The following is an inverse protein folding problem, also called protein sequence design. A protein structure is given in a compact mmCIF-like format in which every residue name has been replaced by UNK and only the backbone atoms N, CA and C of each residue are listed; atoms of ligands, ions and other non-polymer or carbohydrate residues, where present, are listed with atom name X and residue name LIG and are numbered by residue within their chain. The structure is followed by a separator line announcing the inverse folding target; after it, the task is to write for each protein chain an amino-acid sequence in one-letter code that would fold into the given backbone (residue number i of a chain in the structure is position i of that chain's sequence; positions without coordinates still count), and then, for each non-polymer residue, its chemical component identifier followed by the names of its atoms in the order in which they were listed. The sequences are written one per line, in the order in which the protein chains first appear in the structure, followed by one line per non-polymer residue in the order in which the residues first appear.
data_IF_439825152811
#
_entry.id   IF_439825152811
#
_cell.length_a   1.000
_cell.length_b   1.000
_cell.length_c   1.000
_cell.angle_alpha   90.00
_cell.angle_beta   90.00
_cell.angle_gamma   90.00
#
_symmetry.space_group_name_H-M   'P 1'
#
loop_
_entity.id
_entity.type
_entity.pdbx_description
1 polymer ?
#
# COMPACT_ATOMS: atom_id res chain seq x y z
N UNK A 1 -27.62 -4.62 -1.45
CA UNK A 1 -26.37 -3.54 -0.92
C UNK A 1 -25.75 -3.60 -2.35
N UNK A 2 -25.66 -2.01 -2.50
CA UNK A 2 -25.15 -1.29 -3.59
C UNK A 2 -22.96 -2.51 -3.54
N UNK A 3 -22.87 -2.60 -4.56
CA UNK A 3 -21.05 -3.47 -3.99
C UNK A 3 -20.40 -2.25 -4.07
N UNK A 4 -19.71 -2.13 -3.37
CA UNK A 4 -18.38 -1.13 -3.31
C UNK A 4 -17.69 -1.56 -3.82
N UNK A 5 -16.87 -0.90 -5.04
CA UNK A 5 -15.33 -1.23 -5.49
C UNK A 5 -14.45 0.17 -5.55
N UNK A 6 -13.13 -0.32 -4.69
CA UNK A 6 -12.18 0.49 -4.75
C UNK A 6 -11.37 0.39 -5.40
N UNK A 7 -10.53 1.61 -6.14
CA UNK A 7 -9.45 1.26 -7.47
C UNK A 7 -8.23 2.20 -7.09
N UNK A 8 -7.16 1.74 -6.93
CA UNK A 8 -5.74 2.18 -6.82
C UNK A 8 -5.03 1.68 -8.38
N UNK A 9 -4.64 2.72 -9.06
CA UNK A 9 -3.76 2.94 -10.24
C UNK A 9 -2.02 3.60 -9.92
N UNK A 10 -1.37 3.52 -10.72
CA UNK A 10 -0.33 4.28 -11.59
C UNK A 10 -0.99 5.13 -12.72
N UNK A 11 -2.08 5.22 -13.24
CA UNK A 11 -2.61 5.47 -14.95
C UNK A 11 -2.46 7.06 -14.66
N UNK A 12 -2.69 7.96 -13.55
CA UNK A 12 -3.30 9.28 -13.40
C UNK A 12 -4.46 9.73 -13.65
N UNK A 13 -4.51 10.98 -13.64
CA UNK A 13 -5.99 11.37 -14.44
C UNK A 13 -5.57 12.03 -15.55
N UNK A 14 -4.81 12.51 -15.95
CA UNK A 14 -4.37 13.39 -17.34
C UNK A 14 -5.34 12.60 -18.92
N UNK A 15 -5.02 11.38 -18.58
CA UNK A 15 -5.27 10.44 -19.69
C UNK A 15 -6.97 9.79 -19.46
N UNK A 16 -7.49 9.31 -20.49
CA UNK A 16 -9.14 8.69 -19.64
C UNK A 16 -8.80 7.53 -19.45
N UNK A 17 -7.63 6.57 -18.95
CA UNK A 17 -7.88 5.12 -19.00
C UNK A 17 -8.70 5.10 -18.09
N UNK A 18 -8.58 5.53 -16.70
CA UNK A 18 -9.15 5.42 -15.65
C UNK A 18 -10.79 6.14 -15.72
N UNK A 19 -11.58 6.36 -16.85
CA UNK A 19 -12.60 7.05 -17.17
C UNK A 19 -13.33 5.46 -17.77
N UNK A 20 -12.65 5.63 -19.13
CA UNK A 20 -12.70 4.40 -19.81
C UNK A 20 -13.07 3.18 -18.76
N UNK A 21 -12.15 2.53 -17.64
CA UNK A 21 -12.06 1.46 -16.98
C UNK A 21 -13.36 1.63 -16.11
N UNK A 22 -13.89 2.93 -15.48
CA UNK A 22 -14.93 2.84 -14.53
C UNK A 22 -15.82 2.71 -15.36
N UNK A 23 -16.03 3.03 -16.78
CA UNK A 23 -17.13 3.12 -17.62
C UNK A 23 -17.94 1.40 -17.83
N UNK A 24 -16.23 0.85 -18.05
CA UNK A 24 -16.45 -0.66 -18.02
C UNK A 24 -17.03 -1.60 -17.10
N UNK A 25 -16.66 -1.28 -16.12
CA UNK A 25 -17.41 -1.53 -14.29
C UNK A 25 -19.18 -1.27 -14.61
N UNK A 26 -19.79 -0.01 -14.84
CA UNK A 26 -20.90 0.41 -14.92
C UNK A 26 -21.13 -0.12 -15.94
N UNK A 27 -21.34 -0.47 -17.14
CA UNK A 27 -21.68 -0.92 -17.77
C UNK A 27 -22.17 -2.46 -17.54
N UNK A 28 -21.59 -3.10 -17.25
CA UNK A 28 -21.87 -4.66 -16.50
C UNK A 28 -22.45 -4.58 -15.07
N UNK A 29 -21.83 -3.78 -14.25
CA UNK A 29 -22.84 -3.15 -12.53
C UNK A 29 -22.63 -1.59 -12.53
N UNK A 30 -24.07 -1.48 -13.46
CA UNK A 30 -24.64 -0.49 -12.86
C UNK A 30 -25.15 0.12 -11.53
N UNK A 31 -24.91 -0.92 -10.47
CA UNK A 31 -25.58 -0.10 -9.62
C UNK A 31 -24.14 -0.18 -8.31
N UNK A 32 -22.99 -0.31 -9.26
CA UNK A 32 -21.34 -0.06 -8.07
C UNK A 32 -21.15 1.36 -7.90
N UNK A 33 -20.92 1.14 -6.91
CA UNK A 33 -20.30 2.71 -6.15
C UNK A 33 -18.64 2.58 -5.99
N UNK A 34 -18.32 3.44 -7.27
CA UNK A 34 -16.71 3.45 -8.01
C UNK A 34 -16.31 4.21 -6.79
N UNK A 35 -14.92 4.14 -6.19
CA UNK A 35 -14.54 4.99 -4.78
C UNK A 35 -12.96 4.88 -5.61
N UNK A 36 -12.41 6.07 -5.45
CA UNK A 36 -11.39 5.98 -5.43
C UNK A 36 -10.09 6.09 -4.97
N UNK A 37 -8.82 5.40 -4.39
CA UNK A 37 -7.83 5.51 -2.90
C UNK A 37 -6.71 6.25 -3.83
N UNK A 38 -6.59 6.05 -4.83
CA UNK A 38 -5.47 7.10 -5.46
C UNK A 38 -5.21 6.39 -7.00
N UNK A 39 -5.23 7.36 -8.19
CA UNK A 39 -4.41 7.23 -9.48
C UNK A 39 -2.95 7.71 -9.42
N UNK A 40 -2.55 8.14 -8.76
CA UNK A 40 -1.52 8.92 -8.01
C UNK A 40 -0.47 8.51 -7.77
N UNK A 41 -0.42 6.67 -7.96
CA UNK A 41 1.01 5.76 -7.36
C UNK A 41 2.24 6.35 -8.22
N UNK A 42 3.21 6.15 -8.02
CA UNK A 42 4.41 6.35 -9.03
C UNK A 42 4.57 4.58 -9.31
N UNK A 43 4.86 5.32 -11.20
CA UNK A 43 4.54 4.31 -12.43
C UNK A 43 5.71 3.01 -11.61
N UNK A 44 4.36 1.54 -11.86
CA UNK A 44 5.20 0.57 -11.80
C UNK A 44 5.60 0.09 -10.19
N UNK A 45 5.13 1.50 -8.77
CA UNK A 45 5.64 0.97 -7.69
C UNK A 45 4.72 -0.09 -6.90
N UNK A 46 5.16 -0.90 -6.81
CA UNK A 46 4.03 -1.63 -5.68
C UNK A 46 3.80 -1.75 -4.66
N UNK A 47 5.22 -1.24 -4.12
CA UNK A 47 5.31 -0.77 -2.93
C UNK A 47 4.88 0.41 -2.61
N UNK A 48 4.29 1.43 -3.17
CA UNK A 48 3.56 2.42 -2.89
C UNK A 48 2.10 1.55 -3.17
N UNK A 49 1.87 0.84 -3.34
CA UNK A 49 0.25 0.14 -4.29
C UNK A 49 -0.07 -0.33 -2.73
N UNK A 50 0.64 -1.75 -2.18
CA UNK A 50 0.55 -2.24 -1.11
C UNK A 50 -0.23 -1.51 -0.09
N UNK A 51 1.34 -0.65 0.21
CA UNK A 51 0.87 0.89 1.28
C UNK A 51 0.17 1.46 1.62
N UNK A 52 -0.35 2.19 0.43
CA UNK A 52 -1.77 2.89 0.49
C UNK A 52 -2.90 1.81 1.00
N UNK A 53 -3.13 0.75 -0.39
CA UNK A 53 -3.96 -0.31 0.06
C UNK A 53 -4.07 -0.84 1.82
N UNK A 54 -3.08 -1.06 2.44
CA UNK A 54 -2.83 -1.44 3.48
C UNK A 54 -3.56 -0.54 4.31
N UNK A 55 -3.39 0.87 3.94
CA UNK A 55 -3.78 1.80 4.98
C UNK A 55 -5.22 2.10 5.21
N UNK A 56 -5.44 1.66 3.75
CA UNK A 56 -7.25 2.34 3.21
C UNK A 56 -7.97 1.29 3.52
N UNK A 57 -7.89 -0.25 3.23
CA UNK A 57 -8.84 -0.75 3.19
C UNK A 57 -9.70 -1.31 3.80
N UNK A 58 -9.38 -1.34 5.30
CA UNK A 58 -10.15 -1.98 7.06
C UNK A 58 -10.86 -0.34 6.76
N UNK A 59 -11.14 0.18 6.59
CA UNK A 59 -11.99 1.63 6.57
C UNK A 59 -13.36 1.78 5.46
N UNK A 60 -13.31 0.66 4.71
CA UNK A 60 -14.85 0.05 4.16
C UNK A 60 -15.06 -1.03 4.43
N UNK A 61 -16.72 -1.18 4.23
CA UNK A 61 -17.30 -2.10 4.90
C UNK A 61 -16.70 -3.29 4.35
N UNK A 62 -16.89 -4.75 5.25
CA UNK A 62 -16.64 -6.13 4.68
C UNK A 62 -16.96 -6.31 3.57
N UNK A 63 -16.87 -7.32 2.56
CA UNK A 63 -17.57 -7.23 0.88
C UNK A 63 -17.10 -6.24 0.03
N UNK A 64 -16.25 -5.57 0.41
CA UNK A 64 -16.23 -4.48 -0.31
C UNK A 64 -14.50 -5.12 -1.19
N UNK A 65 -14.82 -4.80 -2.33
CA UNK A 65 -13.70 -5.02 -3.81
C UNK A 65 -12.87 -3.97 -4.14
N UNK A 66 -11.55 -4.25 -3.68
CA UNK A 66 -10.52 -3.56 -4.07
C UNK A 66 -9.42 -3.86 -5.05
N UNK A 67 -9.45 -3.36 -6.30
CA UNK A 67 -8.79 -3.19 -7.64
C UNK A 67 -7.08 -2.67 -7.38
N UNK A 68 -6.94 -3.54 -7.84
CA UNK A 68 -5.03 -2.76 -7.51
C UNK A 68 -4.34 -3.37 -9.11
N UNK A 69 -4.26 -2.09 -9.49
CA UNK A 69 -4.49 -1.95 -11.16
C UNK A 69 -3.09 -0.72 -11.35
N UNK A 70 -1.99 -0.98 -10.12
CA UNK A 70 -0.39 -0.50 -10.60
C UNK A 70 0.19 -1.82 -11.29
N UNK A 71 0.99 -1.18 -12.68
CA UNK A 71 1.73 -2.11 -13.40
C UNK A 71 0.65 -3.43 -14.10
N UNK A 72 -0.77 -2.62 -13.79
CA UNK A 72 -1.38 -3.75 -15.03
C UNK A 72 -0.93 -3.73 -16.38
N UNK A 73 -0.45 -4.75 -16.85
CA UNK A 73 -0.07 -4.82 -17.87
C UNK A 73 -1.09 -5.44 -18.87
N UNK A 74 -1.87 -4.85 -20.10
CA UNK A 74 -2.11 -4.96 -21.42
C UNK A 74 -1.94 -6.39 -22.32
N UNK A 75 -0.82 -7.06 -21.58
CA UNK A 75 -0.55 -7.99 -22.80
C UNK A 75 -0.92 -9.35 -22.14
N UNK A 76 -0.79 -10.35 -23.43
CA UNK A 76 -1.59 -11.65 -23.53
C UNK A 76 -1.44 -12.95 -22.56
N UNK A 77 -0.12 -12.21 -21.81
CA UNK A 77 0.19 -13.47 -20.54
C UNK A 77 -0.24 -13.22 -19.16
N UNK A 78 -0.89 -11.88 -19.20
CA UNK A 78 -1.59 -11.49 -17.64
C UNK A 78 -2.99 -12.28 -17.76
N UNK A 79 -3.13 -13.06 -16.47
CA UNK A 79 -4.16 -12.90 -16.16
C UNK A 79 -4.61 -12.83 -14.60
N UNK A 80 -5.63 -12.08 -14.15
CA UNK A 80 -6.17 -11.43 -13.11
C UNK A 80 -6.30 -12.55 -11.87
N UNK A 81 -5.49 -12.26 -10.75
CA UNK A 81 -5.99 -13.61 -9.69
C UNK A 81 -6.43 -11.78 -8.71
N UNK A 82 -7.88 -13.21 -7.36
CA UNK A 82 -8.92 -12.82 -6.59
C UNK A 82 -7.73 -13.29 -5.72
N UNK A 83 -8.33 -12.80 -4.27
CA UNK A 83 -7.92 -12.67 -2.93
C UNK A 83 -8.58 -12.50 -1.82
N UNK A 84 -9.24 -13.07 -1.10
CA UNK A 84 -9.95 -12.81 0.38
C UNK A 84 -9.16 -12.72 1.06
N UNK A 85 -9.18 -11.03 2.14
CA UNK A 85 -8.27 -11.22 3.45
C UNK A 85 -8.95 -10.52 4.30
N UNK A 86 -9.50 -10.83 5.71
CA UNK A 86 -10.20 -10.05 6.30
C UNK A 86 -11.46 -9.75 5.75
N UNK A 87 -12.00 -10.56 4.87
CA UNK A 87 -13.63 -10.14 4.76
C UNK A 87 -13.58 -9.21 3.64
N UNK A 88 -12.23 -8.88 2.90
CA UNK A 88 -12.29 -8.19 1.31
C UNK A 88 -11.84 -8.61 0.31
N UNK A 89 -11.92 -8.45 -0.57
CA UNK A 89 -12.09 -9.12 -1.72
C UNK A 89 -10.78 -8.45 -2.83
N UNK A 90 -9.34 -8.75 -2.83
CA UNK A 90 -8.28 -8.10 -3.58
C UNK A 90 -8.32 -8.67 -4.68
N UNK A 91 -8.64 -7.97 -6.25
CA UNK A 91 -8.39 -8.34 -7.58
C UNK A 91 -7.50 -7.58 -8.36
N UNK A 92 -6.31 -7.99 -9.08
CA UNK A 92 -5.49 -7.22 -9.84
C UNK A 92 -4.56 -8.39 -10.22
N UNK A 93 -3.35 -7.88 -10.78
CA UNK A 93 -2.37 -8.40 -11.65
C UNK A 93 -1.36 -9.47 -10.35
N UNK A 94 -1.27 -10.88 -10.55
CA UNK A 94 0.30 -11.38 -9.81
C UNK A 94 1.24 -10.93 -10.00
N UNK A 95 1.58 -9.57 -9.53
CA UNK A 95 3.31 -9.03 -9.78
C UNK A 95 3.85 -8.97 -8.94
N UNK A 96 3.36 -9.72 -7.53
CA UNK A 96 3.88 -9.46 -6.05
C UNK A 96 2.91 -8.13 -5.44
N UNK A 97 2.33 -7.57 -5.72
CA UNK A 97 1.73 -6.57 -4.85
C UNK A 97 0.74 -7.56 -3.60
N UNK A 98 0.30 -8.31 -3.69
CA UNK A 98 -0.50 -9.22 -2.94
C UNK A 98 0.07 -9.53 -1.81
N UNK A 99 1.75 -10.18 -1.82
CA UNK A 99 2.26 -10.96 -1.14
C UNK A 99 3.28 -9.74 -0.12
N UNK A 100 3.09 -8.40 -0.88
CA UNK A 100 3.86 -7.00 -0.19
C UNK A 100 2.71 -6.47 0.64
N UNK A 101 1.35 -6.91 0.63
CA UNK A 101 0.33 -6.76 1.06
C UNK A 101 0.04 -7.96 2.35
N UNK A 102 0.28 -8.84 2.17
CA UNK A 102 -0.37 -9.81 3.18
C UNK A 102 0.40 -11.20 3.20
N UNK A 103 1.78 -10.84 2.59
CA UNK A 103 2.15 -12.25 2.20
C UNK A 103 3.03 -13.04 3.94
N UNK A 104 3.97 -12.28 4.40
CA UNK A 104 4.85 -12.40 5.58
C UNK A 104 5.04 -13.80 5.35
N UNK A 105 4.93 -14.99 6.21
CA UNK A 105 5.28 -16.08 6.43
C UNK A 105 4.32 -17.09 5.81
N UNK A 106 2.85 -16.43 5.91
CA UNK A 106 1.79 -17.39 5.88
C UNK A 106 2.18 -17.49 3.85
N UNK A 107 1.51 -18.59 3.41
CA UNK A 107 1.16 -18.94 2.08
C UNK A 107 0.23 -18.64 1.67
N UNK A 108 -0.21 -17.04 0.71
CA UNK A 108 -1.31 -17.20 0.34
C UNK A 108 -2.63 -18.06 -0.78
N UNK A 109 -3.84 -18.16 -0.43
CA UNK A 109 -4.31 -18.49 -1.30
C UNK A 109 -5.75 -17.83 -1.75
N UNK A 110 -5.56 -17.81 -3.44
CA UNK A 110 -6.93 -17.37 -4.07
C UNK A 110 -7.33 -18.02 -5.04
N UNK A 111 -8.02 -17.09 -6.06
CA UNK A 111 -8.25 -17.49 -7.74
C UNK A 111 -8.06 -16.98 -8.58
N UNK A 112 -7.42 -17.62 -9.89
CA UNK A 112 -6.83 -16.78 -11.17
C UNK A 112 -8.03 -17.30 -12.09
N UNK A 113 -8.07 -16.24 -12.86
CA UNK A 113 -9.02 -15.78 -13.84
C UNK A 113 -8.53 -17.14 -14.94
N UNK A 114 -9.19 -18.10 -15.33
CA UNK A 114 -8.92 -19.02 -16.15
C UNK A 114 -10.04 -19.30 -17.63
N UNK A 115 -10.96 -18.56 -17.89
CA UNK A 115 -11.81 -18.25 -18.90
C UNK A 115 -11.24 -18.38 -20.15
N UNK A 116 -10.93 -19.16 -21.54
CA UNK A 116 -10.83 -19.36 -22.55
C UNK A 116 -11.56 -18.08 -23.63
N UNK A 117 -12.32 -16.83 -23.04
CA UNK A 117 -13.52 -15.83 -23.33
C UNK A 117 -13.16 -14.98 -24.81
N UNK A 118 -11.61 -14.77 -24.82
CA UNK A 118 -10.72 -14.01 -25.82
C UNK A 118 -10.82 -12.31 -24.96
N UNK A 119 -10.97 -12.30 -23.88
CA UNK A 119 -11.22 -10.76 -23.34
C UNK A 119 -9.49 -10.59 -23.18
N UNK A 120 -9.51 -9.42 -23.37
CA UNK A 120 -8.28 -8.43 -22.79
C UNK A 120 -8.04 -8.72 -21.21
N UNK A 121 -7.28 -8.33 -20.29
CA UNK A 121 -6.99 -8.75 -19.40
C UNK A 121 -7.38 -7.41 -18.09
N UNK A 122 -7.79 -6.45 -18.92
CA UNK A 122 -8.89 -5.29 -17.80
C UNK A 122 -10.64 -5.83 -17.85
N UNK A 123 -10.60 -6.40 -19.30
CA UNK A 123 -12.10 -6.84 -19.25
C UNK A 123 -11.91 -8.25 -18.73
N UNK A 124 -11.31 -8.82 -18.35
CA UNK A 124 -10.88 -10.19 -17.37
C UNK A 124 -10.93 -9.60 -15.68
N UNK A 125 -10.53 -8.73 -15.72
CA UNK A 125 -11.13 -7.85 -14.01
C UNK A 125 -12.40 -7.58 -13.98
N UNK A 126 -13.37 -6.86 -15.08
CA UNK A 126 -14.66 -6.30 -15.12
C UNK A 126 -15.73 -7.44 -15.09
N UNK A 127 -14.81 -8.70 -15.80
CA UNK A 127 -15.89 -10.07 -15.32
C UNK A 127 -15.58 -10.49 -14.24
N UNK A 128 -14.54 -10.72 -13.50
CA UNK A 128 -13.86 -11.10 -12.30
C UNK A 128 -15.27 -10.36 -11.04
N UNK A 129 -15.02 -9.06 -11.20
CA UNK A 129 -15.50 -8.38 -10.26
C UNK A 129 -17.19 -8.72 -10.00
N UNK A 130 -17.88 -8.89 -12.19
CA UNK A 130 -19.34 -8.43 -12.40
C UNK A 130 -19.17 -10.21 -11.68
N UNK A 131 -18.40 -11.23 -11.97
CA UNK A 131 -18.80 -12.56 -10.98
C UNK A 131 -18.68 -12.71 -9.54
N UNK A 132 -17.71 -11.80 -9.10
CA UNK A 132 -18.39 -11.51 -7.37
C UNK A 132 -19.58 -11.54 -7.11
N UNK A 133 -20.22 -10.25 -7.64
CA UNK A 133 -21.10 -9.34 -7.15
C UNK A 133 -22.29 -10.24 -7.40
N UNK A 134 -22.29 -11.31 -8.03
CA UNK A 134 -23.33 -12.35 -8.95
C UNK A 134 -23.05 -13.45 -8.33
N UNK A 135 -22.16 -13.76 -7.29
CA UNK A 135 -21.92 -15.09 -6.58
C UNK A 135 -21.41 -16.43 -7.72
N UNK A 136 -20.70 -15.84 -8.90
CA UNK A 136 -20.45 -16.74 -9.77
C UNK A 136 -19.00 -17.38 -10.31
N UNK A 137 -18.64 -17.13 -9.31
CA UNK A 137 -16.41 -16.69 -9.54
C UNK A 137 -16.22 -18.13 -9.86
N UNK A 138 -17.07 -19.36 -9.48
CA UNK A 138 -16.16 -20.76 -10.26
C UNK A 138 -16.25 -20.81 -11.71
N UNK A 139 -17.43 -20.00 -12.05
CA UNK A 139 -17.12 -20.19 -13.51
C UNK A 139 -16.65 -19.94 -14.48
N UNK A 140 -15.71 -18.58 -14.00
CA UNK A 140 -14.56 -18.05 -14.70
C UNK A 140 -13.53 -17.77 -14.39
N UNK A 141 -13.23 -18.18 -12.94
CA UNK A 141 -11.86 -18.83 -12.01
C UNK A 141 -11.53 -19.81 -11.38
N UNK A 142 -10.79 -20.74 -11.34
CA UNK A 142 -9.64 -21.71 -10.86
C UNK A 142 -8.93 -21.67 -9.48
N UNK A 143 -8.53 -22.25 -8.40
CA UNK A 143 -8.05 -22.37 -7.54
C UNK A 143 -6.64 -21.74 -7.66
N UNK A 144 -6.07 -21.08 -6.79
CA UNK A 144 -4.64 -20.15 -7.27
C UNK A 144 -3.86 -19.98 -5.47
N UNK A 145 -2.67 -21.08 -5.39
CA UNK A 145 -1.77 -20.86 -4.49
C UNK A 145 -0.07 -20.44 -4.86
N UNK A 146 0.01 -19.95 -6.25
CA UNK A 146 1.30 -19.69 -6.75
C UNK A 146 1.85 -17.94 -6.73
N UNK A 147 1.35 -17.41 -5.84
CA UNK A 147 1.24 -16.11 -5.64
C UNK A 147 3.00 -15.45 -6.12
N UNK A 148 2.97 -14.87 -6.95
CA UNK A 148 4.44 -14.15 -7.04
C UNK A 148 5.20 -13.23 -5.63
N UNK A 149 6.02 -13.66 -4.88
CA UNK A 149 6.43 -13.39 -3.73
C UNK A 149 7.63 -12.23 -4.33
N UNK A 150 6.98 -11.25 -3.15
CA UNK A 150 8.22 -9.96 -3.26
C UNK A 150 8.02 -9.51 -1.88
N UNK A 151 8.96 -9.05 -1.44
CA UNK A 151 9.38 -9.13 0.47
C UNK A 151 9.42 -6.91 0.69
N UNK A 152 8.41 -6.94 1.69
CA UNK A 152 8.23 -5.87 2.32
C UNK A 152 9.71 -5.58 3.14
N UNK A 153 10.73 -4.26 2.97
CA UNK A 153 11.39 -4.33 3.64
C UNK A 153 10.99 -3.81 4.91
N UNK A 154 11.53 -4.81 5.94
CA UNK A 154 11.52 -4.42 7.35
C UNK A 154 12.36 -4.08 8.34
N UNK A 155 11.83 -3.25 9.19
CA UNK A 155 13.13 -2.93 10.00
C UNK A 155 13.42 -3.48 10.66
N UNK A 156 14.78 -3.67 11.38
CA UNK A 156 15.37 -4.56 12.27
C UNK A 156 15.80 -3.71 13.37
N UNK A 157 15.36 -4.44 15.04
CA UNK A 157 16.03 -4.35 16.11
C UNK A 157 17.43 -5.07 15.94
N UNK A 158 18.52 -3.96 16.65
CA UNK A 158 19.62 -5.13 16.90
C UNK A 158 19.95 -4.51 18.30
N UNK A 159 19.40 -5.54 19.30
CA UNK A 159 19.66 -5.36 20.70
C UNK A 159 20.70 -4.84 21.35
N UNK A 160 21.85 -5.88 20.83
CA UNK A 160 23.27 -5.90 21.39
C UNK A 160 24.00 -4.39 20.75
N UNK A 161 23.38 -3.43 20.12
CA UNK A 161 23.95 -2.23 19.55
C UNK A 161 22.95 -1.26 19.57
N UNK A 162 21.95 -1.42 20.82
CA UNK A 162 20.69 -0.56 21.02
C UNK A 162 20.55 -0.13 19.94
N UNK A 163 20.57 -0.36 19.09
CA UNK A 163 20.15 0.13 18.03
C UNK A 163 18.15 -0.03 16.90
N UNK A 164 17.52 0.72 16.62
CA UNK A 164 16.74 0.22 15.15
C UNK A 164 17.12 0.79 14.00
N UNK A 165 17.16 -0.33 12.99
CA UNK A 165 17.61 0.60 11.60
C UNK A 165 15.91 0.06 10.63
N UNK A 166 15.51 1.51 10.14
CA UNK A 166 15.06 1.17 9.19
C UNK A 166 14.74 1.26 7.84
N UNK A 167 14.15 2.48 7.18
CA UNK A 167 14.08 3.00 6.21
C UNK A 167 12.58 3.70 5.78
N UNK A 168 12.93 4.80 5.15
CA UNK A 168 11.65 5.56 4.16
C UNK A 168 10.88 4.97 3.50
N UNK A 169 9.77 4.77 3.84
CA UNK A 169 8.86 3.73 2.31
C UNK A 169 8.41 4.58 1.78
N UNK A 170 7.87 5.50 2.23
CA UNK A 170 6.60 6.72 1.57
C UNK A 170 6.93 8.34 2.00
N UNK A 171 6.58 8.96 1.23
CA UNK A 171 6.35 10.24 1.40
C UNK A 171 4.97 10.89 0.64
N UNK A 172 4.60 11.37 2.18
CA UNK A 172 3.24 11.84 1.86
C UNK A 172 2.70 13.36 0.97
N UNK A 173 1.30 13.56 0.80
CA UNK A 173 1.03 14.86 0.12
C UNK A 173 1.21 15.97 0.80
N UNK A 174 1.45 15.90 2.38
CA UNK A 174 1.87 17.12 3.15
C UNK A 174 3.84 16.72 3.19
N UNK A 175 4.42 16.29 2.80
CA UNK A 175 5.74 16.01 2.40
C UNK A 175 6.14 15.47 3.88
N UNK A 176 5.70 14.88 4.58
CA UNK A 176 5.98 13.62 5.82
C UNK A 176 6.46 12.80 5.57
N UNK A 177 7.82 12.10 5.66
CA UNK A 177 8.46 11.23 5.32
C UNK A 177 7.92 9.61 6.35
N UNK A 178 7.49 8.34 6.25
CA UNK A 178 7.07 7.95 6.83
C UNK A 178 7.71 6.62 6.29
N UNK A 179 8.23 5.78 7.90
CA UNK A 179 9.49 4.46 7.71
C UNK A 179 8.76 3.14 7.96
N UNK A 180 9.39 2.19 7.87
CA UNK A 180 8.76 1.11 7.98
C UNK A 180 9.38 0.47 9.69
N UNK A 181 9.45 2.00 10.12
CA UNK A 181 9.74 1.21 11.69
C UNK A 181 8.06 1.36 12.41
N UNK A 182 7.94 -0.17 12.83
CA UNK A 182 7.32 0.01 13.78
C UNK A 182 6.83 0.69 15.90
N UNK A 183 5.85 1.10 15.49
CA UNK A 183 5.90 2.31 17.05
C UNK A 183 5.84 0.61 18.20
N UNK A 184 5.37 -0.47 17.46
CA UNK A 184 5.39 -1.17 18.65
C UNK A 184 7.07 -1.87 18.97
N UNK A 185 7.99 -2.02 18.19
CA UNK A 185 8.92 -2.22 17.95
C UNK A 185 9.85 -1.05 18.44
N UNK A 186 9.74 0.00 18.38
CA UNK A 186 9.95 0.95 19.28
C UNK A 186 9.83 1.42 20.41
N UNK A 187 8.74 1.45 21.08
CA UNK A 187 8.15 1.03 22.44
C UNK A 187 9.05 -0.06 23.40
N UNK A 188 9.04 -1.50 22.71
CA UNK A 188 9.85 -2.29 23.35
C UNK A 188 11.07 -2.44 23.68
N UNK A 189 11.90 -1.68 22.41
CA UNK A 189 13.33 -1.67 22.62
C UNK A 189 14.22 -0.09 23.31
N UNK A 190 13.26 1.08 23.04
CA UNK A 190 13.79 2.52 23.44
C UNK A 190 12.65 2.57 24.78
N UNK A 191 11.36 2.18 24.89
CA UNK A 191 10.70 2.30 26.01
C UNK A 191 10.63 4.07 26.32
N UNK A 192 11.23 4.40 27.89
CA UNK A 192 11.29 5.43 28.18
C UNK A 192 12.69 5.99 28.02
N UNK A 193 13.64 5.14 27.40
CA UNK A 193 15.05 5.62 27.13
C UNK A 193 15.01 7.10 26.35
N UNK A 194 16.22 7.80 26.59
CA UNK A 194 16.54 8.58 25.19
C UNK A 194 16.57 8.29 24.34
N UNK A 195 16.79 8.97 22.62
CA UNK A 195 16.61 8.52 21.59
C UNK A 195 17.56 9.41 21.29
N UNK A 196 18.12 9.20 19.41
CA UNK A 196 18.83 10.01 19.03
C UNK A 196 18.53 8.91 17.52
N UNK A 197 17.58 9.52 16.63
CA UNK A 197 17.70 8.76 14.98
C UNK A 197 18.25 9.16 13.80
N UNK A 198 19.15 8.61 13.71
CA UNK A 198 19.99 8.99 12.46
C UNK A 198 19.14 9.13 11.04
N UNK A 199 18.96 9.93 10.10
CA UNK A 199 18.74 9.73 9.01
C UNK A 199 19.71 10.19 7.66
N UNK A 200 20.03 9.26 7.19
CA UNK A 200 21.14 9.11 6.28
C UNK A 200 20.37 9.48 4.48
N UNK A 201 20.40 10.71 4.26
CA UNK A 201 20.14 11.34 3.05
C UNK A 201 21.61 12.20 2.44
N UNK A 202 21.53 13.12 1.28
CA UNK A 202 22.30 13.76 1.19
C UNK A 202 23.02 14.29 2.38
N UNK A 203 22.51 14.56 3.59
CA UNK A 203 23.25 14.95 4.91
C UNK A 203 22.70 14.37 5.75
N UNK A 204 23.33 14.04 6.79
CA UNK A 204 22.83 13.42 8.08
C UNK A 204 22.18 14.21 9.09
N UNK A 205 20.56 13.71 9.49
CA UNK A 205 19.66 14.64 10.07
C UNK A 205 19.55 13.85 11.71
N UNK A 206 19.14 14.57 12.56
CA UNK A 206 18.76 13.96 13.58
C UNK A 206 17.77 14.44 14.45
N UNK A 207 17.20 13.22 14.98
CA UNK A 207 15.93 13.46 15.67
C UNK A 207 15.89 12.53 17.18
N UNK A 208 15.49 13.46 18.19
CA UNK A 208 15.39 12.73 19.50
C UNK A 208 14.28 13.07 20.18
N UNK A 209 13.30 13.75 19.12
CA UNK A 209 12.05 14.01 20.01
C UNK A 209 10.93 13.40 18.55
N UNK A 210 9.46 13.35 20.16
CA UNK A 210 8.28 13.17 19.47
C UNK A 210 7.73 14.61 18.95
N UNK A 211 6.49 14.45 18.33
CA UNK A 211 5.69 15.56 18.20
C UNK A 211 4.68 16.08 19.54
N UNK A 212 4.83 17.45 19.80
CA UNK A 212 4.15 17.85 21.12
C UNK A 212 3.26 18.95 20.56
N UNK A 213 2.34 18.63 20.57
CA UNK A 213 0.91 19.19 20.27
C UNK A 213 0.85 20.39 20.88
N UNK A 214 1.25 20.29 22.47
CA UNK A 214 1.13 21.68 23.02
C UNK A 214 2.29 22.60 22.87
N UNK A 215 3.41 22.20 22.32
CA UNK A 215 4.58 22.96 21.72
C UNK A 215 4.77 22.87 20.46
N UNK A 216 4.18 23.17 19.88
CA UNK A 216 5.06 22.50 18.26
C UNK A 216 5.68 23.64 17.77
N UNK A 217 7.29 22.86 17.71
CA UNK A 217 8.37 23.33 17.09
C UNK A 217 8.82 23.29 15.48
N UNK A 218 9.36 24.39 14.72
CA UNK A 218 9.33 24.49 13.66
C UNK A 218 10.73 23.13 13.48
N UNK A 219 10.94 22.28 14.09
CA UNK A 219 11.84 21.32 13.91
C UNK A 219 11.46 19.58 13.44
N UNK A 220 12.46 18.96 13.26
CA UNK A 220 12.15 17.79 12.83
C UNK A 220 11.80 16.47 13.61
N UNK A 221 10.43 15.92 14.09
CA UNK A 221 10.35 15.04 15.09
C UNK A 221 9.43 14.18 14.36
N UNK A 222 9.42 12.89 15.16
CA UNK A 222 8.77 12.12 15.12
C UNK A 222 7.05 11.83 15.16
N UNK A 223 6.47 11.05 14.66
CA UNK A 223 4.79 11.33 14.76
C UNK A 223 4.72 9.81 14.70
N UNK A 224 3.45 8.85 15.29
CA UNK A 224 2.69 8.11 14.79
C UNK A 224 1.81 8.02 13.64
N UNK A 225 1.94 7.25 12.57
CA UNK A 225 0.82 7.18 11.51
C UNK A 225 -0.23 6.57 11.87
N UNK A 226 -1.35 6.96 10.88
CA UNK A 226 -2.52 5.57 11.47
C UNK A 226 -2.40 4.39 11.08
N UNK A 227 -1.14 3.84 10.59
CA UNK A 227 -0.58 2.03 10.18
C UNK A 227 0.30 2.08 11.48
N UNK A 228 0.62 2.92 12.72
CA UNK A 228 1.16 2.78 13.48
C UNK A 228 2.75 2.33 13.47
N UNK A 229 3.35 3.02 12.52
CA UNK A 229 4.67 3.48 12.18
C UNK A 229 5.31 4.72 12.18
N UNK A 230 6.36 4.87 12.66
CA UNK A 230 7.20 6.07 12.69
C UNK A 230 6.91 6.65 11.90
N UNK A 231 6.73 8.26 12.14
CA UNK A 231 6.57 8.84 10.76
C UNK A 231 7.33 10.39 11.19
N UNK A 232 8.74 10.66 10.38
CA UNK A 232 9.31 12.03 10.53
C UNK A 232 8.64 12.94 9.86
N UNK A 233 8.07 14.62 10.95
CA UNK A 233 7.05 15.51 10.34
C UNK A 233 7.65 16.78 10.96
N UNK A 234 7.34 17.99 10.35
CA UNK A 234 8.06 19.00 11.29
C UNK A 234 6.15 19.77 11.37
N UNK A 235 6.11 20.63 12.11
CA UNK A 235 5.04 21.43 12.82
C UNK A 235 5.20 22.63 11.39
N UNK A 236 4.26 22.98 10.73
CA UNK A 236 3.86 23.87 9.37
C UNK A 236 5.14 23.57 8.51
N UNK A 237 5.81 22.88 8.21
CA UNK A 237 7.11 22.32 7.46
C UNK A 237 6.90 20.88 6.96
N UNK A 238 7.89 21.34 5.59
CA UNK A 238 7.42 20.21 4.45
C UNK A 238 8.72 19.78 4.64
N UNK A 239 8.64 18.66 5.51
CA UNK A 239 10.46 17.80 5.98
C UNK A 239 11.10 17.34 5.10
N UNK A 240 10.08 16.71 4.37
CA UNK A 240 11.19 15.77 2.86
C UNK A 240 11.44 16.61 2.18
N UNK A 241 11.25 17.90 2.11
CA UNK A 241 11.69 18.84 0.71
C UNK A 241 12.64 19.76 1.50
N UNK A 242 12.63 20.27 2.24
CA UNK A 242 13.61 20.55 2.98
C UNK A 242 14.79 20.22 3.61
N UNK A 243 14.88 18.40 3.72
CA UNK A 243 15.64 17.67 4.32
C UNK A 243 16.18 16.90 3.01
N UNK A 244 15.50 16.95 2.04
CA UNK A 244 16.01 16.07 0.43
C UNK A 244 16.12 15.03 0.76
N UNK A 245 14.95 14.42 2.08
CA UNK A 245 14.72 12.86 2.23
C UNK A 245 14.00 12.70 0.67
N UNK A 246 14.44 11.74 0.42
CA UNK A 246 13.83 10.29 -0.41
C UNK A 246 13.32 8.75 0.22
N UNK A 247 12.36 8.03 -0.84
CA UNK A 247 11.95 6.84 -0.40
C UNK A 247 13.73 6.00 -0.73
N UNK A 248 13.60 5.13 0.50
CA UNK A 248 15.26 4.12 0.48
C UNK A 248 16.27 4.86 1.37
N UNK A 249 15.93 5.94 2.03
CA UNK A 249 16.62 6.75 3.28
C UNK A 249 16.28 6.08 4.55
N UNK A 250 17.85 5.51 4.77
CA UNK A 250 18.15 5.11 5.98
C UNK A 250 17.79 6.08 7.24
N UNK A 251 17.22 5.02 8.10
CA UNK A 251 16.66 6.01 9.33
C UNK A 251 17.60 4.68 10.77
N UNK A 252 18.11 5.51 11.63
CA UNK A 252 19.03 4.55 12.32
C UNK A 252 18.53 4.90 13.70
N UNK A 253 17.82 4.37 14.82
CA UNK A 253 17.53 4.70 16.15
C UNK A 253 18.48 4.37 17.08
N UNK A 254 19.25 5.19 17.61
CA UNK A 254 20.08 4.97 19.29
C UNK A 254 19.60 4.92 20.19
N UNK A 255 19.35 4.08 21.37
CA UNK A 255 19.17 4.51 22.46
C UNK A 255 19.77 3.85 24.08
#
# INVERSE_FOLDING_TARGET
MRPIITLISDWRLRDPYVAMFKGALLSEIPEANLLDITHYVDMFNLLQTAFLMRQSYRNFPEGSIHLLLTNASATASFSPVMLVHDGHIFIGEDNGVFHLMFGGETALAGRKYSSEDGLDPLQQIVRMVKAVVKGSVDAYTQPYDQFERKIMPAAIHIPIQKSIEGEIIYIDANCNAITNIPVDMFVKAVGNNPFTAEIQSKNTWKISKFYDKTRPEKEMCFTINSLGCIEITMYQGKVAALADLQVGDRVEIQY
#
